data_IF_938581638583
#
_entry.id   IF_938581638583
#
_cell.length_a   1.000
_cell.length_b   1.000
_cell.length_c   1.000
_cell.angle_alpha   90.00
_cell.angle_beta   90.00
_cell.angle_gamma   90.00
#
_symmetry.space_group_name_H-M   'P 1'
#
loop_
_entity.id
_entity.type
_entity.pdbx_description
1 polymer ?
#
# COMPACT_ATOMS: atom_id res chain seq x y z
N UNK A 1 -15.53 -1.16 14.66
CA UNK A 1 -15.45 -0.65 13.48
C UNK A 1 -16.56 -1.62 12.65
N UNK A 2 -17.33 -0.89 11.73
CA UNK A 2 -18.90 -2.35 11.10
C UNK A 2 -17.58 -2.96 9.86
N UNK A 3 -18.76 -4.26 9.38
CA UNK A 3 -17.49 -5.01 8.77
C UNK A 3 -16.87 -4.73 7.37
N UNK A 4 -17.34 -3.54 7.20
CA UNK A 4 -17.19 -3.01 5.64
C UNK A 4 -15.71 -2.26 5.84
N UNK A 5 -16.00 -1.50 6.72
CA UNK A 5 -14.52 -0.83 7.21
C UNK A 5 -13.62 -1.78 7.41
N UNK A 6 -13.98 -3.09 8.03
CA UNK A 6 -12.49 -4.11 8.42
C UNK A 6 -12.04 -4.25 7.24
N UNK A 7 -13.24 -4.69 6.27
CA UNK A 7 -12.56 -5.43 4.98
C UNK A 7 -11.48 -4.65 4.29
N UNK A 8 -12.05 -3.08 4.28
CA UNK A 8 -11.89 -1.76 3.36
C UNK A 8 -9.98 -2.13 3.80
N UNK A 9 -10.20 -1.78 5.60
CA UNK A 9 -9.08 -1.99 6.08
C UNK A 9 -7.38 -2.57 5.87
N UNK A 10 -8.27 -4.27 5.60
CA UNK A 10 -7.53 -5.32 5.86
C UNK A 10 -7.12 -5.04 3.97
N UNK A 11 -8.04 -4.60 3.12
CA UNK A 11 -7.42 -4.66 1.68
C UNK A 11 -6.98 -3.83 1.09
N UNK A 12 -6.80 -2.39 2.31
CA UNK A 12 -5.92 -1.11 1.56
C UNK A 12 -4.41 -1.82 1.97
N UNK A 13 -4.52 -2.34 3.24
CA UNK A 13 -2.70 -3.12 3.77
C UNK A 13 -2.48 -4.08 2.73
N UNK A 14 -3.28 -4.63 2.45
CA UNK A 14 -2.55 -5.55 0.91
C UNK A 14 -2.31 -5.13 -0.16
N UNK A 15 -3.10 -3.97 -0.52
CA UNK A 15 -3.04 -3.19 -1.94
C UNK A 15 -1.25 -2.73 -1.41
N UNK A 16 -0.99 -1.81 -0.72
CA UNK A 16 0.33 -1.70 -0.35
C UNK A 16 1.56 -2.77 -0.01
N UNK A 17 1.29 -3.80 0.48
CA UNK A 17 2.42 -5.37 0.80
C UNK A 17 2.77 -5.21 -0.92
N UNK A 18 1.60 -5.47 -2.03
CA UNK A 18 1.72 -6.41 -3.35
C UNK A 18 1.95 -4.89 -4.22
N UNK A 19 2.00 -3.53 -3.74
CA UNK A 19 2.32 -2.40 -4.76
C UNK A 19 4.14 -2.38 -4.39
N UNK A 20 4.47 -2.20 -3.08
CA UNK A 20 5.66 -2.44 -2.73
C UNK A 20 6.70 -3.42 -3.26
N UNK A 21 5.89 -4.85 -3.28
CA UNK A 21 6.82 -6.17 -3.66
C UNK A 21 6.53 -5.90 -5.68
N UNK A 22 5.90 -5.33 -5.75
CA UNK A 22 5.88 -5.03 -7.50
C UNK A 22 7.01 -4.08 -7.65
N UNK A 23 7.07 -3.35 -6.97
CA UNK A 23 7.92 -2.10 -6.98
C UNK A 23 9.66 -2.80 -6.70
N UNK A 24 9.76 -3.26 -5.64
CA UNK A 24 10.97 -4.09 -5.68
C UNK A 24 11.25 -4.95 -6.46
N UNK A 25 10.21 -5.65 -6.84
CA UNK A 25 10.83 -7.13 -8.36
C UNK A 25 11.28 -6.37 -9.41
N UNK A 26 10.25 -4.90 -9.98
CA UNK A 26 10.62 -4.08 -11.08
C UNK A 26 11.83 -3.19 -11.23
N UNK A 27 12.10 -3.07 -9.90
CA UNK A 27 13.49 -2.65 -9.22
C UNK A 27 14.97 -3.44 -10.00
N UNK A 28 14.65 -4.76 -9.65
CA UNK A 28 16.00 -5.80 -10.34
C UNK A 28 16.11 -5.55 -11.76
N UNK A 29 14.72 -5.45 -12.60
CA UNK A 29 14.82 -5.01 -14.24
C UNK A 29 15.95 -3.76 -14.85
N UNK A 30 16.43 -4.06 -15.21
CA UNK A 30 18.13 -3.07 -15.97
C UNK A 30 16.89 -2.17 -17.39
N UNK A 31 16.19 -2.39 -17.92
CA UNK A 31 14.85 -2.04 -18.84
C UNK A 31 13.64 -1.40 -18.70
N UNK A 32 14.03 -1.10 -17.48
CA UNK A 32 12.80 -0.20 -17.33
C UNK A 32 12.88 1.15 -17.30
N UNK A 33 12.27 1.52 -18.76
CA UNK A 33 12.94 3.31 -18.88
C UNK A 33 12.74 4.12 -17.96
N UNK A 34 11.60 4.23 -16.95
CA UNK A 34 11.17 5.03 -15.77
C UNK A 34 11.08 5.09 -14.69
N UNK A 35 12.66 4.59 -14.32
CA UNK A 35 12.11 3.56 -12.44
C UNK A 35 12.00 4.96 -11.87
N UNK A 36 12.38 6.30 -11.95
CA UNK A 36 12.03 7.46 -11.37
C UNK A 36 10.04 7.49 -10.70
N UNK A 37 9.92 7.34 -12.16
CA UNK A 37 8.19 7.47 -12.15
C UNK A 37 7.65 6.40 -11.01
N UNK A 38 8.14 5.06 -11.31
CA UNK A 38 7.57 3.55 -10.82
C UNK A 38 8.11 3.77 -9.17
N UNK A 39 9.48 4.67 -9.04
CA UNK A 39 9.20 4.73 -6.91
C UNK A 39 8.81 5.57 -6.54
N UNK A 40 8.55 6.99 -7.17
CA UNK A 40 7.68 7.76 -6.63
C UNK A 40 6.33 7.20 -6.74
N UNK A 41 5.58 7.04 -7.37
CA UNK A 41 4.24 6.50 -7.72
C UNK A 41 4.10 5.60 -6.77
N UNK A 42 4.64 4.60 -6.69
CA UNK A 42 4.82 3.08 -6.07
C UNK A 42 4.97 3.81 -4.56
N UNK A 43 5.97 4.49 -4.03
CA UNK A 43 5.68 4.97 -2.99
C UNK A 43 4.41 5.92 -2.79
N UNK A 44 4.04 6.60 -3.27
CA UNK A 44 2.99 6.90 -2.95
C UNK A 44 1.70 6.39 -2.93
N UNK A 45 1.63 5.38 -3.45
CA UNK A 45 0.61 4.44 -3.75
C UNK A 45 0.58 3.86 -2.11
N UNK A 46 1.97 2.99 -1.54
CA UNK A 46 2.01 2.31 -0.89
C UNK A 46 1.78 3.45 0.98
N UNK A 47 2.53 4.16 0.57
CA UNK A 47 2.22 5.21 1.71
C UNK A 47 0.75 5.93 1.98
N UNK A 48 -0.21 6.13 1.29
CA UNK A 48 -1.46 6.53 1.37
C UNK A 48 -2.33 5.22 1.97
N UNK A 49 -2.16 4.01 1.06
CA UNK A 49 -2.62 2.91 1.23
C UNK A 49 -2.52 1.97 3.05
N UNK A 50 -1.20 2.23 3.18
CA UNK A 50 -0.69 2.02 4.41
C UNK A 50 -1.31 3.10 5.85
N UNK A 51 -1.04 4.09 5.52
CA UNK A 51 -1.25 5.58 6.56
C UNK A 51 -3.40 5.21 6.82
N UNK A 52 -3.75 5.12 5.47
CA UNK A 52 -5.51 4.74 5.79
C UNK A 52 -6.07 3.68 6.58
N UNK A 53 -5.45 2.18 5.46
CA UNK A 53 -5.45 1.04 6.25
C UNK A 53 -5.15 0.79 8.21
N UNK A 54 -3.80 1.66 8.33
CA UNK A 54 -3.54 2.18 9.64
C UNK A 54 -4.54 2.46 10.62
N UNK A 55 -4.72 3.66 9.89
CA UNK A 55 -5.97 4.72 11.14
C UNK A 55 -7.51 3.63 11.23
N UNK A 56 -7.88 2.94 10.24
CA UNK A 56 -8.80 2.30 10.36
C UNK A 56 -9.04 1.31 11.09
N UNK A 57 -7.48 0.70 11.46
CA UNK A 57 -7.09 -0.92 12.03
C UNK A 57 -6.97 -0.44 13.51
N UNK A 58 -6.63 0.70 13.56
CA UNK A 58 -6.41 1.47 15.04
C UNK A 58 -7.42 1.72 15.44
N UNK A 59 -8.80 2.90 14.95
CA UNK A 59 -9.53 2.87 14.80
C UNK A 59 -10.57 1.56 15.49
N UNK A 60 -10.20 -0.07 15.25
CA UNK A 60 -10.91 -0.46 15.76
C UNK A 60 -10.26 -1.57 16.99
N UNK A 61 -8.96 -0.81 17.50
CA UNK A 61 -7.81 -1.53 18.61
C UNK A 61 -8.64 -0.65 19.53
N UNK A 62 -9.42 0.63 19.53
CA UNK A 62 -9.30 1.37 20.79
C UNK A 62 -11.05 1.04 20.98
N UNK A 63 -11.39 0.33 20.58
CA UNK A 63 -12.89 0.08 20.88
C UNK A 63 -12.80 -1.52 21.46
#
# INVERSE_FOLDING_TARGET
>A
MNPRQEKLADFLIDVAKYVLTGVVITSLFNDVSDKTILYVTGLFIVVISLTIGLILTNKRKDK
#
